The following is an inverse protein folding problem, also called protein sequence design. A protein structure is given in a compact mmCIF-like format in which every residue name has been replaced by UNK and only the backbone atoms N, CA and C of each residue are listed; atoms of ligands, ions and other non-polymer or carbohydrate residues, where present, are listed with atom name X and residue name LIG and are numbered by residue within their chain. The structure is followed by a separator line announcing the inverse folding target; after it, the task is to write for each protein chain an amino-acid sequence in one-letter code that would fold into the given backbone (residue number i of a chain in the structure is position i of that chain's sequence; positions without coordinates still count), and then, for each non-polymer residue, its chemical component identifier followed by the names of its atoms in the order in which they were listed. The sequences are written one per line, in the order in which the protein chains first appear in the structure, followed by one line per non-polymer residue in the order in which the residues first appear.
data_IF_045710566083
#
_entry.id   IF_045710566083
#
_cell.length_a   1.000
_cell.length_b   1.000
_cell.length_c   1.000
_cell.angle_alpha   90.00
_cell.angle_beta   90.00
_cell.angle_gamma   90.00
#
_symmetry.space_group_name_H-M   'P 1'
#
loop_
_entity.id
_entity.type
_entity.pdbx_description
1 polymer ?
#
# COMPACT_ATOMS: atom_id res chain seq x y z
N UNK A 1 40.73 65.62 -32.13
CA UNK A 1 40.44 65.17 -30.65
C UNK A 1 38.79 64.42 -30.73
N UNK A 2 39.09 63.09 -30.94
CA UNK A 2 38.45 62.36 -30.45
C UNK A 2 37.39 62.02 -28.65
N UNK A 3 36.16 61.28 -29.09
CA UNK A 3 35.77 60.83 -28.44
C UNK A 3 34.42 60.20 -28.22
N UNK A 4 34.56 58.82 -28.59
CA UNK A 4 32.96 58.02 -29.26
C UNK A 4 32.01 58.20 -28.27
N UNK A 5 31.03 58.21 -28.84
CA UNK A 5 29.60 58.17 -28.15
C UNK A 5 29.29 56.80 -26.85
N UNK A 6 28.68 56.58 -25.93
CA UNK A 6 28.38 55.51 -25.16
C UNK A 6 28.08 54.85 -25.68
N UNK A 7 28.46 53.52 -25.49
CA UNK A 7 28.45 51.83 -26.05
C UNK A 7 26.90 51.71 -25.22
N UNK A 8 26.30 51.89 -24.68
CA UNK A 8 25.04 51.40 -23.65
C UNK A 8 24.41 50.78 -24.25
N UNK A 9 23.73 51.08 -25.92
CA UNK A 9 22.50 50.17 -26.07
C UNK A 9 23.01 48.43 -26.11
N UNK A 10 24.25 48.47 -26.92
CA UNK A 10 24.52 46.85 -26.92
C UNK A 10 24.62 45.86 -25.55
N UNK A 11 24.91 46.56 -24.41
CA UNK A 11 24.96 45.95 -22.76
C UNK A 11 23.87 46.13 -22.51
N UNK A 12 22.74 46.97 -22.77
CA UNK A 12 20.99 46.90 -22.46
C UNK A 12 20.60 45.82 -23.14
N UNK A 13 21.07 45.56 -24.45
CA UNK A 13 20.19 44.55 -25.15
C UNK A 13 20.91 43.49 -24.88
N UNK A 14 22.05 43.15 -24.40
CA UNK A 14 22.66 41.22 -23.68
C UNK A 14 21.98 40.96 -22.51
N UNK A 15 21.84 42.25 -22.09
CA UNK A 15 21.42 41.95 -20.42
C UNK A 15 19.66 41.61 -20.31
N UNK A 16 18.76 42.05 -21.59
CA UNK A 16 17.55 41.21 -21.43
C UNK A 16 17.46 39.70 -22.10
N UNK A 17 18.34 39.58 -23.13
CA UNK A 17 18.72 38.22 -23.60
C UNK A 17 18.80 37.45 -22.56
N UNK A 18 19.69 38.00 -21.80
CA UNK A 18 19.93 36.92 -20.19
C UNK A 18 19.06 36.83 -19.26
N UNK A 19 18.12 37.85 -19.43
CA UNK A 19 17.15 37.71 -17.92
C UNK A 19 16.23 36.66 -18.83
N UNK A 20 16.17 36.67 -20.24
CA UNK A 20 14.77 35.82 -21.09
C UNK A 20 15.21 34.02 -21.04
N UNK A 21 16.65 34.63 -21.13
CA UNK A 21 17.07 33.22 -21.33
C UNK A 21 17.13 32.51 -19.55
N UNK A 22 17.14 33.53 -18.92
CA UNK A 22 17.11 32.69 -17.13
C UNK A 22 15.62 31.96 -16.86
N UNK A 23 14.84 33.20 -17.52
CA UNK A 23 13.14 32.82 -17.28
C UNK A 23 13.02 31.57 -18.03
N UNK A 24 13.57 31.03 -19.35
CA UNK A 24 13.52 30.04 -20.22
C UNK A 24 14.17 28.99 -19.41
N UNK A 25 14.97 29.13 -18.86
CA UNK A 25 15.43 27.87 -18.06
C UNK A 25 14.94 28.09 -16.36
N UNK A 26 14.51 28.41 -15.95
CA UNK A 26 13.73 28.51 -14.82
C UNK A 26 12.22 27.48 -15.32
N UNK A 27 11.51 28.14 -16.23
CA UNK A 27 10.54 27.42 -16.93
C UNK A 27 10.56 26.23 -17.13
N UNK A 28 11.40 25.50 -17.83
CA UNK A 28 11.87 24.41 -18.27
C UNK A 28 12.28 23.23 -17.28
N UNK A 29 13.17 24.17 -16.00
CA UNK A 29 13.20 23.54 -14.91
C UNK A 29 12.09 23.07 -13.82
N UNK A 30 11.48 23.80 -13.78
CA UNK A 30 9.96 23.77 -13.49
C UNK A 30 9.20 23.03 -14.08
N UNK A 31 8.83 22.83 -14.92
CA UNK A 31 8.22 21.79 -16.01
C UNK A 31 8.89 20.51 -15.74
N UNK A 32 10.06 20.04 -16.08
CA UNK A 32 10.82 18.98 -15.66
C UNK A 32 10.28 18.32 -14.07
N UNK A 33 10.62 19.43 -13.04
CA UNK A 33 10.64 18.83 -11.94
C UNK A 33 9.44 18.30 -11.46
N UNK A 34 8.37 19.66 -12.03
CA UNK A 34 6.95 19.26 -11.63
C UNK A 34 6.84 17.81 -12.50
N UNK A 35 7.08 17.37 -13.64
CA UNK A 35 6.45 16.17 -14.05
C UNK A 35 7.34 14.74 -13.56
N UNK A 36 8.48 15.40 -12.92
CA UNK A 36 9.43 14.29 -12.44
C UNK A 36 8.60 14.18 -10.39
N UNK A 37 8.09 14.95 -10.35
CA UNK A 37 7.27 15.00 -9.00
C UNK A 37 5.99 14.34 -8.93
N UNK A 38 5.43 14.42 -10.30
CA UNK A 38 4.26 13.97 -10.40
C UNK A 38 4.74 12.48 -10.58
N UNK A 39 5.92 11.90 -11.28
CA UNK A 39 5.76 10.48 -11.82
C UNK A 39 6.13 9.47 -10.12
N UNK A 40 6.94 10.60 -9.15
CA UNK A 40 7.07 9.93 -7.72
C UNK A 40 5.56 9.62 -7.49
N UNK A 41 4.88 10.32 -7.29
CA UNK A 41 3.18 10.33 -6.90
C UNK A 41 2.91 9.19 -7.33
N UNK A 42 3.01 8.82 -8.24
CA UNK A 42 2.02 8.05 -9.44
C UNK A 42 2.70 6.31 -8.93
N UNK A 43 4.29 6.37 -8.42
CA UNK A 43 4.60 5.26 -8.04
C UNK A 43 4.27 5.27 -6.23
N UNK A 44 3.71 5.79 -5.93
CA UNK A 44 3.08 5.45 -4.28
C UNK A 44 1.47 4.29 -5.10
N UNK A 45 1.98 3.27 -4.87
CA UNK A 45 0.79 2.20 -5.69
C UNK A 45 -0.61 2.21 -4.57
N UNK A 46 -2.18 2.62 -5.39
CA UNK A 46 -3.08 2.91 -4.17
C UNK A 46 -3.42 1.68 -3.77
N UNK A 47 -3.43 2.69 -2.60
CA UNK A 47 -3.71 2.00 -0.91
C UNK A 47 -5.18 1.09 -0.78
N UNK A 48 -5.98 1.44 -1.52
CA UNK A 48 -7.26 0.66 -1.91
C UNK A 48 -7.22 -0.67 -2.48
N UNK A 49 -5.94 -1.16 -3.45
CA UNK A 49 -6.20 -2.54 -3.52
C UNK A 49 -5.31 -3.58 -2.31
N UNK A 50 -4.27 -2.53 -1.15
CA UNK A 50 -4.22 -3.44 -0.17
C UNK A 50 -5.42 -3.60 0.76
N UNK A 51 -6.10 -2.59 0.83
CA UNK A 51 -7.50 -2.43 1.29
C UNK A 51 -8.44 -3.77 0.92
N UNK A 52 -8.66 -4.35 -0.13
CA UNK A 52 -9.40 -5.54 -0.99
C UNK A 52 -8.06 -6.37 -0.49
N UNK A 53 -7.35 -6.48 -0.52
CA UNK A 53 -6.62 -7.83 -0.51
C UNK A 53 -6.68 -8.14 1.35
N UNK A 54 -6.72 -7.15 2.18
CA UNK A 54 -7.57 -7.10 3.57
C UNK A 54 -8.19 -7.69 3.77
N UNK A 55 -9.38 -7.19 3.30
CA UNK A 55 -10.37 -7.71 3.38
C UNK A 55 -11.21 -9.45 3.29
N UNK A 56 -10.00 -10.00 2.16
CA UNK A 56 -10.27 -11.21 1.71
C UNK A 56 -9.57 -12.19 2.58
N UNK A 57 -8.47 -11.59 3.11
CA UNK A 57 -7.31 -12.22 4.04
C UNK A 57 -8.23 -12.23 4.84
N UNK A 58 -9.22 -11.52 5.35
CA UNK A 58 -9.57 -11.26 7.07
C UNK A 58 -10.73 -12.48 6.82
N UNK A 59 -11.34 -12.27 5.90
CA UNK A 59 -12.56 -13.08 5.53
C UNK A 59 -12.05 -14.83 5.47
N UNK A 60 -11.36 -15.11 4.92
CA UNK A 60 -10.76 -16.54 4.54
C UNK A 60 -10.41 -16.55 6.22
N UNK A 61 -9.63 -16.01 7.05
CA UNK A 61 -9.09 -16.33 8.26
C UNK A 61 -10.32 -16.69 8.78
N UNK A 62 -11.33 -15.74 9.06
CA UNK A 62 -12.68 -15.91 9.85
C UNK A 62 -13.28 -16.92 9.34
N UNK A 63 -13.28 -17.86 7.91
CA UNK A 63 -13.71 -18.84 7.47
C UNK A 63 -13.22 -20.15 8.08
N UNK A 64 -11.65 -19.86 7.65
CA UNK A 64 -10.87 -20.91 8.47
C UNK A 64 -10.88 -21.34 10.04
N UNK A 65 -11.33 -19.94 10.82
CA UNK A 65 -11.03 -19.91 12.34
C UNK A 65 -13.02 -20.57 12.47
N UNK A 66 -14.17 -20.35 11.41
CA UNK A 66 -15.28 -21.42 12.23
C UNK A 66 -15.26 -22.90 11.80
N UNK A 67 -14.00 -23.69 11.55
CA UNK A 67 -13.97 -24.20 11.44
C UNK A 67 -13.63 -25.28 13.04
N UNK A 68 -12.33 -24.44 13.59
CA UNK A 68 -11.97 -24.61 14.29
C UNK A 68 -12.97 -24.64 15.56
N UNK A 69 -14.17 -23.92 15.17
CA UNK A 69 -15.17 -24.00 16.15
C UNK A 69 -16.58 -24.90 16.12
N UNK A 70 -16.18 -25.41 15.24
CA UNK A 70 -16.75 -26.76 14.79
C UNK A 70 -16.27 -28.10 15.60
N UNK A 71 -15.33 -28.34 15.98
CA UNK A 71 -14.42 -29.31 15.89
C UNK A 71 -14.90 -30.29 17.62
N UNK A 72 -15.49 -31.28 16.84
CA UNK A 72 -15.92 -32.47 18.06
C UNK A 72 -15.15 -32.80 18.64
N UNK A 73 -15.31 -33.60 20.14
CA UNK A 73 -13.95 -34.41 20.67
C UNK A 73 -12.93 -33.50 21.88
N UNK A 74 -12.34 -34.10 21.94
CA UNK A 74 -10.83 -33.62 22.80
C UNK A 74 -10.35 -32.56 22.04
N UNK A 75 -10.21 -31.60 22.42
CA UNK A 75 -9.47 -29.90 21.81
C UNK A 75 -8.31 -30.15 21.83
N UNK A 76 -7.08 -30.23 20.93
CA UNK A 76 -5.82 -30.12 21.22
C UNK A 76 -5.37 -28.67 20.83
N UNK A 77 -4.41 -28.11 21.39
CA UNK A 77 -4.10 -26.62 21.05
C UNK A 77 -5.18 -25.40 20.22
N UNK A 78 -6.39 -25.98 21.50
CA UNK A 78 -7.41 -24.83 21.14
C UNK A 78 -7.25 -23.23 21.60
N UNK A 79 -7.56 -22.45 20.53
CA UNK A 79 -7.24 -21.17 20.72
C UNK A 79 -8.54 -20.28 21.00
N UNK A 80 -9.76 -21.05 20.94
CA UNK A 80 -11.00 -20.47 21.54
C UNK A 80 -11.48 -20.75 22.46
N UNK A 81 -11.15 -20.14 23.66
CA UNK A 81 -11.40 -20.01 25.04
C UNK A 81 -12.28 -20.23 25.70
N UNK A 82 -13.73 -20.12 25.08
CA UNK A 82 -14.86 -20.93 25.12
C UNK A 82 -15.07 -21.91 24.88
N UNK A 83 -14.40 -22.37 23.69
CA UNK A 83 -14.70 -24.01 23.47
C UNK A 83 -14.51 -25.01 24.42
N UNK A 84 -14.51 -26.58 24.77
CA UNK A 84 -13.94 -27.15 25.70
C UNK A 84 -14.32 -28.53 24.77
N UNK A 85 -13.79 -29.62 25.93
CA UNK A 85 -13.35 -30.89 25.64
C UNK A 85 -14.97 -31.35 25.54
N UNK A 86 -15.46 -31.91 24.18
CA UNK A 86 -17.09 -32.45 23.94
C UNK A 86 -17.30 -33.66 23.07
N UNK A 87 -18.43 -34.08 23.57
CA UNK A 87 -19.13 -35.79 22.89
C UNK A 87 -18.23 -37.09 22.67
N UNK A 88 -17.37 -36.71 24.69
CA UNK A 88 -16.08 -37.80 24.94
C UNK A 88 -17.00 -38.84 24.99
N UNK A 89 -18.32 -39.54 24.13
CA UNK A 89 -18.42 -40.58 24.28
C UNK A 89 -19.19 -41.28 23.59
N UNK A 90 -19.00 -40.63 21.88
CA UNK A 90 -19.15 -41.09 20.52
C UNK A 90 -18.95 -42.23 20.54
N UNK A 91 -19.77 -43.09 20.10
CA UNK A 91 -19.45 -44.43 19.39
C UNK A 91 -18.96 -45.21 21.16
N UNK A 92 -18.82 -45.35 22.45
CA UNK A 92 -19.04 -45.80 23.10
C UNK A 92 -20.17 -47.54 22.94
N UNK A 93 -21.38 -47.30 22.70
CA UNK A 93 -22.33 -48.34 22.12
C UNK A 93 -21.79 -49.34 21.56
N UNK A 94 -20.92 -48.68 20.36
CA UNK A 94 -20.55 -50.05 19.27
C UNK A 94 -18.61 -50.44 20.01
N UNK A 95 -18.28 -49.76 20.67
CA UNK A 95 -17.02 -49.97 21.30
C UNK A 95 -15.78 -49.37 20.10
N UNK A 96 -16.52 -47.91 19.39
CA UNK A 96 -15.62 -47.42 18.68
C UNK A 96 -15.52 -46.22 19.34
N UNK A 97 -14.18 -45.21 18.61
CA UNK A 97 -14.40 -43.74 18.98
C UNK A 97 -14.67 -42.65 17.85
N UNK A 98 -15.74 -42.73 18.30
CA UNK A 98 -16.15 -41.79 16.84
C UNK A 98 -16.53 -40.22 17.83
N UNK A 99 -15.55 -40.06 18.83
CA UNK A 99 -15.40 -38.05 19.25
C UNK A 99 -15.01 -37.18 18.62
N UNK A 100 -14.54 -37.24 17.44
CA UNK A 100 -13.73 -36.40 16.93
C UNK A 100 -14.62 -36.16 15.70
N UNK A 101 -14.30 -34.80 15.12
CA UNK A 101 -14.84 -34.24 13.55
C UNK A 101 -15.18 -33.05 13.92
N UNK A 102 -16.33 -32.72 13.18
CA UNK A 102 -17.24 -31.36 13.58
C UNK A 102 -18.69 -31.60 13.33
N UNK A 103 -19.41 -30.66 14.62
CA UNK A 103 -20.61 -30.62 14.65
C UNK A 103 -21.28 -29.99 13.08
#
# INVERSE_FOLDING_TARGET
MESEPPQSKGWWWWFLVLVLAALVLCASSISIWKNFHQLEIFRRAPKHSQVIVDKYANALSLSVQFFNVQKSGKLVNNKISWRGDSAMGDGKEENLDLTKGMY
#
